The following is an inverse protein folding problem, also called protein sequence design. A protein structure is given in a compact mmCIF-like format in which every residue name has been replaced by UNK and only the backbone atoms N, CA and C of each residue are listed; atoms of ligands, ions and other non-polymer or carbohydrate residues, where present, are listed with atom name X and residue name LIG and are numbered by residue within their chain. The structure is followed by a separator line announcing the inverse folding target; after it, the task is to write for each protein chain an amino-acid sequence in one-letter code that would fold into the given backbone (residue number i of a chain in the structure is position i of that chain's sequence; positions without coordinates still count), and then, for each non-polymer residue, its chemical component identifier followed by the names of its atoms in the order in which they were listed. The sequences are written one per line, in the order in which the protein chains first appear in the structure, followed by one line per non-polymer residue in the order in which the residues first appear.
data_IF_784565352122
#
_entry.id   IF_784565352122
#
_cell.length_a   1.000
_cell.length_b   1.000
_cell.length_c   1.000
_cell.angle_alpha   90.00
_cell.angle_beta   90.00
_cell.angle_gamma   90.00
#
_symmetry.space_group_name_H-M   'P 1'
#
loop_
_entity.id
_entity.type
_entity.pdbx_description
1 polymer ?
#
# COMPACT_ATOMS: atom_id res chain seq x y z
N UNK A 1 -8.04 15.64 -35.41
CA UNK A 1 -7.26 14.02 -35.00
C UNK A 1 -6.11 14.22 -34.27
N UNK A 2 -6.31 13.66 -32.69
CA UNK A 2 -5.03 13.97 -31.78
C UNK A 2 -5.15 12.52 -31.39
N UNK A 3 -3.90 12.28 -31.45
CA UNK A 3 -2.88 10.92 -31.41
C UNK A 3 -3.18 10.99 -30.04
N UNK A 4 -3.86 9.86 -29.36
CA UNK A 4 -3.66 9.21 -28.22
C UNK A 4 -2.06 8.80 -28.04
N UNK A 5 -1.14 9.42 -26.63
CA UNK A 5 0.03 8.46 -26.56
C UNK A 5 -0.35 7.19 -26.19
N UNK A 6 0.23 6.17 -26.70
CA UNK A 6 -0.02 4.95 -26.01
C UNK A 6 1.32 4.90 -25.22
N UNK A 7 0.78 5.06 -23.80
CA UNK A 7 1.41 4.66 -22.57
C UNK A 7 1.14 2.83 -22.69
N UNK A 8 2.80 2.53 -22.58
CA UNK A 8 3.23 0.77 -22.46
C UNK A 8 2.44 0.19 -21.89
N UNK A 9 1.41 0.27 -21.67
CA UNK A 9 0.11 -0.87 -20.89
C UNK A 9 -1.01 -1.41 -22.18
N UNK A 10 -0.63 -1.05 -23.52
CA UNK A 10 -1.70 -1.27 -24.44
C UNK A 10 -1.36 -2.36 -24.99
N UNK A 11 -0.72 -3.24 -24.20
CA UNK A 11 -0.61 -4.29 -25.25
C UNK A 11 -0.49 -5.64 -24.30
N UNK A 12 -1.04 -5.48 -22.97
CA UNK A 12 -1.02 -6.26 -22.07
C UNK A 12 -2.31 -7.30 -21.64
N UNK A 13 -2.48 -8.56 -22.22
CA UNK A 13 -3.90 -9.44 -22.55
C UNK A 13 -4.53 -9.43 -20.65
N UNK A 14 -5.87 -8.71 -21.19
CA UNK A 14 -6.89 -8.24 -19.79
C UNK A 14 -6.94 -9.60 -18.98
N UNK A 15 -6.39 -10.53 -19.70
CA UNK A 15 -5.84 -12.09 -18.20
C UNK A 15 -4.61 -11.98 -17.49
N UNK A 16 -4.07 -10.83 -17.54
CA UNK A 16 -2.65 -10.87 -17.14
C UNK A 16 -2.48 -9.84 -16.11
N UNK A 17 -2.08 -9.57 -15.05
CA UNK A 17 -2.03 -8.68 -14.08
C UNK A 17 -0.60 -7.88 -14.93
N UNK A 18 -1.20 -6.35 -15.15
CA UNK A 18 0.03 -5.27 -15.36
C UNK A 18 1.32 -5.58 -14.60
N UNK A 19 1.20 -5.54 -13.37
CA UNK A 19 2.21 -5.71 -12.34
C UNK A 19 3.47 -6.91 -12.24
N UNK A 20 2.76 -8.20 -12.13
CA UNK A 20 3.37 -9.31 -11.85
C UNK A 20 3.26 -10.67 -13.11
N UNK A 21 2.70 -10.39 -14.20
CA UNK A 21 2.39 -10.48 -15.41
C UNK A 21 1.80 -11.93 -15.12
N UNK A 22 1.11 -12.50 -13.96
CA UNK A 22 0.35 -13.61 -13.38
C UNK A 22 -1.20 -13.26 -14.52
N UNK A 23 -1.96 -14.85 -14.11
CA UNK A 23 -3.35 -14.34 -14.79
C UNK A 23 -4.04 -13.82 -13.52
N UNK A 24 -4.72 -12.81 -14.30
CA UNK A 24 -5.77 -11.67 -13.76
C UNK A 24 -6.57 -12.65 -12.98
N UNK A 25 -7.53 -12.33 -11.71
CA UNK A 25 -8.25 -12.78 -10.92
C UNK A 25 -9.61 -11.79 -10.53
N UNK A 26 -9.92 -11.26 -11.73
CA UNK A 26 -11.07 -10.06 -11.99
C UNK A 26 -11.15 -8.88 -10.90
N UNK A 27 -10.29 -8.82 -10.86
CA UNK A 27 -10.51 -7.46 -9.64
C UNK A 27 -9.82 -6.44 -10.84
N UNK A 28 -11.03 -6.40 -11.05
CA UNK A 28 -10.58 -4.78 -12.30
C UNK A 28 -11.24 -3.57 -11.68
N UNK A 29 -10.58 -2.30 -12.41
CA UNK A 29 -10.99 -0.59 -12.15
C UNK A 29 -11.33 -0.23 -13.26
N UNK A 30 -12.31 0.21 -13.51
CA UNK A 30 -12.37 1.76 -14.39
C UNK A 30 -12.64 3.22 -13.59
N UNK A 31 -12.04 3.78 -14.38
CA UNK A 31 -12.41 5.27 -13.39
C UNK A 31 -14.00 5.46 -13.79
N UNK A 32 -14.97 5.81 -13.54
CA UNK A 32 -16.14 6.37 -13.94
C UNK A 32 -16.37 7.92 -14.55
N UNK A 33 -15.53 8.43 -14.11
CA UNK A 33 -15.27 10.00 -14.21
C UNK A 33 -15.01 10.24 -15.08
N UNK A 34 -13.93 9.84 -16.41
CA UNK A 34 -13.00 10.14 -17.35
C UNK A 34 -13.05 8.51 -18.94
N UNK A 35 -14.41 9.29 -19.16
CA UNK A 35 -14.68 9.01 -20.34
C UNK A 35 -13.51 8.21 -21.05
N UNK A 36 -13.56 7.18 -21.31
CA UNK A 36 -12.50 6.84 -22.24
C UNK A 36 -10.96 6.08 -21.39
N UNK A 37 -11.14 6.37 -19.96
CA UNK A 37 -10.53 5.54 -19.27
C UNK A 37 -10.32 4.29 -19.66
N UNK A 38 -8.94 3.82 -19.85
CA UNK A 38 -8.34 2.35 -19.76
C UNK A 38 -9.04 1.50 -18.45
N UNK A 39 -9.66 0.14 -18.43
CA UNK A 39 -10.12 -0.83 -17.62
C UNK A 39 -8.56 -1.36 -17.07
N UNK A 40 -8.37 -1.98 -15.99
CA UNK A 40 -7.41 -2.36 -15.42
C UNK A 40 -7.73 -3.67 -14.76
N UNK A 41 -7.24 -4.80 -14.80
CA UNK A 41 -7.33 -6.10 -13.88
C UNK A 41 -5.90 -6.71 -13.46
N UNK A 42 -6.04 -6.92 -12.09
CA UNK A 42 -5.02 -7.71 -11.33
C UNK A 42 -5.34 -8.51 -10.83
N UNK A 43 -4.19 -9.44 -10.29
CA UNK A 43 -4.46 -10.93 -9.73
C UNK A 43 -4.63 -10.74 -7.94
N UNK A 44 -4.85 -9.09 -7.70
CA UNK A 44 -5.07 -8.76 -6.14
C UNK A 44 -5.43 -7.38 -6.02
N UNK A 45 -5.83 -7.07 -4.66
CA UNK A 45 -5.85 -5.47 -5.19
C UNK A 45 -4.72 -4.31 -4.68
N UNK A 46 -3.67 -4.84 -4.22
CA UNK A 46 -2.16 -3.97 -4.15
C UNK A 46 -1.80 -3.54 -5.57
N UNK A 47 -1.59 -4.66 -6.39
CA UNK A 47 -1.24 -4.20 -7.77
C UNK A 47 -2.41 -3.79 -8.59
N UNK A 48 -3.68 -3.77 -8.26
CA UNK A 48 -4.76 -2.90 -8.77
C UNK A 48 -4.70 -1.77 -8.48
N UNK A 49 -3.87 -1.01 -7.32
CA UNK A 49 -3.68 0.16 -6.84
C UNK A 49 -2.65 0.39 -7.48
N UNK A 50 -1.58 -0.47 -8.00
CA UNK A 50 -0.12 -0.01 -7.95
C UNK A 50 -0.45 0.29 -9.84
N UNK A 51 -1.15 -0.58 -10.30
CA UNK A 51 -0.98 -0.33 -12.13
C UNK A 51 -2.39 1.18 -11.70
N UNK A 52 -3.15 1.19 -11.13
CA UNK A 52 -4.15 2.57 -11.27
C UNK A 52 -3.01 3.86 -11.31
N UNK A 53 -2.43 3.75 -9.98
CA UNK A 53 -1.39 4.79 -9.65
C UNK A 53 -0.11 4.94 -10.62
N UNK A 54 0.40 4.36 -11.00
CA UNK A 54 1.06 4.36 -12.11
C UNK A 54 0.40 4.74 -13.61
N UNK A 55 -0.73 4.43 -13.39
CA UNK A 55 -1.72 4.87 -15.14
C UNK A 55 -1.92 6.86 -14.71
N UNK A 56 -2.21 6.83 -13.31
CA UNK A 56 -2.40 8.33 -12.99
C UNK A 56 -1.47 9.28 -13.04
N UNK A 57 0.01 8.40 -12.56
CA UNK A 57 0.96 9.42 -11.96
C UNK A 57 2.26 9.52 -12.77
N UNK A 58 1.99 8.39 -13.63
CA UNK A 58 3.43 8.08 -14.68
C UNK A 58 4.49 7.24 -13.63
N UNK A 59 4.04 7.52 -12.11
CA UNK A 59 5.27 6.79 -11.18
C UNK A 59 5.05 5.68 -11.02
N UNK A 60 6.00 4.25 -10.64
CA UNK A 60 5.81 2.80 -10.18
C UNK A 60 5.73 3.45 -8.96
N UNK A 61 4.24 2.71 -8.04
CA UNK A 61 4.07 2.96 -6.48
C UNK A 61 5.22 1.04 -6.54
N UNK A 62 5.98 1.40 -5.32
CA UNK A 62 6.63 0.58 -4.79
C UNK A 62 5.31 -0.16 -3.82
N UNK A 63 4.94 -1.26 -4.11
CA UNK A 63 4.15 -1.93 -3.25
C UNK A 63 4.33 -1.66 -1.89
N UNK A 64 3.76 -1.38 -0.96
CA UNK A 64 3.81 -1.65 0.52
C UNK A 64 4.77 -0.50 0.89
N UNK A 65 5.37 0.27 -0.11
CA UNK A 65 6.61 1.15 0.26
C UNK A 65 6.32 2.12 1.53
N UNK A 66 5.42 2.85 1.64
CA UNK A 66 4.73 3.97 2.70
C UNK A 66 4.60 3.02 3.80
N UNK A 67 3.87 1.65 3.33
CA UNK A 67 3.41 1.05 4.41
C UNK A 67 4.92 0.19 5.23
N UNK A 68 5.90 -0.37 4.57
CA UNK A 68 7.38 -0.52 5.06
C UNK A 68 7.96 0.69 6.21
N UNK A 69 7.71 1.83 5.55
CA UNK A 69 8.11 3.26 6.42
C UNK A 69 7.44 3.48 7.85
N UNK A 70 5.89 3.13 7.30
CA UNK A 70 5.23 3.24 8.69
C UNK A 70 5.49 2.37 9.58
N UNK A 71 6.31 1.21 9.03
CA UNK A 71 5.83 -0.29 9.94
C UNK A 71 7.16 -0.02 10.79
N UNK A 72 8.28 0.18 10.13
CA UNK A 72 9.50 0.49 10.66
C UNK A 72 9.20 2.05 11.63
N UNK A 73 9.01 2.71 11.60
CA UNK A 73 8.60 3.93 12.87
C UNK A 73 8.19 2.56 13.85
N UNK A 74 7.06 2.20 13.34
CA UNK A 74 6.37 1.73 14.84
C UNK A 74 7.32 0.46 15.37
N UNK A 75 7.73 -0.39 14.85
CA UNK A 75 9.01 -1.38 14.73
C UNK A 75 9.60 -0.78 16.19
N UNK A 76 10.55 0.86 15.92
CA UNK A 76 11.13 1.05 16.70
C UNK A 76 10.33 1.57 18.16
N UNK A 77 9.57 2.18 18.15
CA UNK A 77 8.43 2.26 19.28
C UNK A 77 8.42 1.22 19.91
N UNK A 78 7.68 0.16 19.44
CA UNK A 78 7.38 -1.11 20.16
C UNK A 78 8.60 -1.44 20.71
N UNK A 79 9.74 -1.50 20.35
CA UNK A 79 11.36 -2.08 20.75
C UNK A 79 11.75 -0.92 22.00
N UNK A 80 10.98 -0.23 22.40
CA UNK A 80 11.24 0.94 23.53
C UNK A 80 10.23 1.01 24.10
N UNK A 81 9.48 0.58 23.91
CA UNK A 81 7.81 0.01 24.79
C UNK A 81 8.29 -1.22 25.44
N UNK A 82 8.75 -2.25 24.82
CA UNK A 82 9.26 -3.55 25.24
C UNK A 82 10.14 -3.74 26.19
N UNK A 83 11.70 -2.41 26.02
CA UNK A 83 12.40 -2.41 26.94
C UNK A 83 12.12 -1.92 27.81
N UNK A 84 10.93 -0.55 28.16
CA UNK A 84 10.51 -0.23 29.13
C UNK A 84 9.66 -0.89 29.99
N UNK A 85 9.49 -2.20 29.70
CA UNK A 85 8.61 -3.26 30.90
C UNK A 85 9.91 -4.26 31.05
N UNK A 86 10.82 -4.14 30.72
CA UNK A 86 12.10 -5.27 31.01
C UNK A 86 11.59 -6.67 30.53
N UNK A 87 10.80 -6.57 29.56
CA UNK A 87 10.36 -7.54 28.86
C UNK A 87 10.53 -8.22 27.49
N UNK A 88 11.66 -8.92 27.34
CA UNK A 88 11.88 -9.25 25.83
C UNK A 88 10.67 -10.49 25.33
N UNK A 89 10.90 -11.20 25.77
CA UNK A 89 9.61 -12.59 26.17
C UNK A 89 8.25 -12.20 26.22
N UNK A 90 7.61 -12.24 25.07
CA UNK A 90 6.38 -11.89 24.64
C UNK A 90 5.19 -12.12 25.18
N UNK A 91 5.72 -14.19 25.93
CA UNK A 91 4.64 -14.98 26.28
C UNK A 91 4.81 -14.25 27.51
N UNK A 92 5.21 -13.57 27.84
CA UNK A 92 5.15 -13.11 29.49
C UNK A 92 4.25 -12.03 29.74
N UNK A 93 4.33 -11.02 28.56
CA UNK A 93 3.16 -10.02 28.69
C UNK A 93 1.93 -10.25 29.24
N UNK A 94 1.54 -9.57 30.17
CA UNK A 94 -0.07 -9.33 30.60
C UNK A 94 -1.10 -9.26 29.53
N UNK A 95 -1.76 -9.41 29.96
CA UNK A 95 -3.19 -8.76 29.05
C UNK A 95 -3.06 -7.67 28.25
N UNK A 96 -3.07 -6.40 29.73
CA UNK A 96 -3.02 -5.03 29.39
C UNK A 96 -1.34 -4.60 28.70
N UNK A 97 -0.51 -5.20 29.10
CA UNK A 97 1.00 -4.52 28.13
C UNK A 97 0.95 -5.37 26.66
N UNK A 98 -0.01 -6.31 26.40
CA UNK A 98 0.02 -7.00 25.30
C UNK A 98 -1.14 -6.02 24.36
N UNK A 99 -2.03 -5.81 24.85
CA UNK A 99 -2.74 -4.56 24.38
C UNK A 99 -2.31 -3.13 24.38
N UNK A 100 -1.67 -2.56 25.19
CA UNK A 100 -0.74 -1.21 25.33
C UNK A 100 0.04 -1.88 23.87
N UNK A 101 1.35 -2.55 23.73
CA UNK A 101 2.27 -2.66 22.64
C UNK A 101 0.59 -2.85 21.28
N UNK A 102 0.18 -3.40 21.06
CA UNK A 102 -0.62 -3.19 19.88
C UNK A 102 -1.05 -2.39 19.87
N UNK A 103 -1.80 -1.04 20.42
CA UNK A 103 -2.06 0.00 20.43
C UNK A 103 -1.29 0.59 20.04
N UNK A 104 -0.29 0.71 20.77
CA UNK A 104 0.68 1.72 20.32
C UNK A 104 1.40 1.49 18.49
N UNK A 105 1.10 0.47 18.23
CA UNK A 105 2.09 -0.74 16.93
C UNK A 105 0.70 0.20 15.68
N UNK A 106 -0.55 0.18 16.25
CA UNK A 106 -1.75 0.77 15.65
C UNK A 106 -1.12 1.72 15.26
N UNK A 107 -1.05 2.80 16.40
CA UNK A 107 -1.32 4.31 16.72
C UNK A 107 0.37 5.34 16.10
N UNK A 108 0.75 4.43 16.17
CA UNK A 108 2.31 4.86 15.64
C UNK A 108 1.87 4.54 13.99
N UNK A 109 1.17 3.80 13.36
CA UNK A 109 1.70 2.81 12.21
C UNK A 109 0.40 4.18 11.08
N UNK A 110 -0.47 4.43 11.76
CA UNK A 110 -1.85 5.11 11.73
C UNK A 110 -1.52 6.72 11.38
N UNK A 111 -0.82 7.19 12.64
CA UNK A 111 0.16 8.56 13.07
C UNK A 111 1.13 8.53 11.38
N UNK A 112 1.97 7.60 11.30
CA UNK A 112 3.11 7.86 10.08
C UNK A 112 2.67 7.97 8.61
N UNK A 113 1.59 7.03 8.57
CA UNK A 113 0.52 6.74 7.16
C UNK A 113 0.51 8.27 6.96
N UNK A 114 -0.72 8.85 8.16
CA UNK A 114 -1.32 10.10 8.11
C UNK A 114 -0.62 11.00 7.82
N UNK A 115 0.73 11.14 8.28
CA UNK A 115 2.23 12.28 7.59
C UNK A 115 2.53 11.97 6.10
N UNK A 116 2.51 10.86 5.97
CA UNK A 116 2.69 10.66 4.81
C UNK A 116 1.84 10.94 3.48
N UNK A 117 0.53 11.49 3.76
CA UNK A 117 -0.92 11.62 3.20
C UNK A 117 -0.48 13.20 3.37
N UNK A 118 -0.28 13.38 4.71
CA UNK A 118 -0.01 15.18 4.27
C UNK A 118 0.91 15.85 3.73
N UNK A 119 2.17 14.94 3.58
CA UNK A 119 3.23 15.58 2.53
C UNK A 119 3.32 15.37 1.34
N UNK A 120 1.61 14.57 0.76
CA UNK A 120 1.65 14.47 -0.64
C UNK A 120 2.45 13.37 -1.06
N UNK A 121 3.34 12.66 -0.13
CA UNK A 121 3.93 11.41 -0.20
C UNK A 121 3.47 10.12 -0.75
N UNK A 122 2.12 9.90 -0.14
CA UNK A 122 1.25 8.81 -0.53
C UNK A 122 0.24 9.60 -1.21
N UNK A 123 0.28 8.88 -2.57
CA UNK A 123 -0.98 9.56 -3.17
C UNK A 123 -2.35 8.50 -3.25
N UNK A 124 -3.18 9.30 -1.95
CA UNK A 124 -4.33 9.33 -2.85
C UNK A 124 -5.35 10.03 -3.20
#
# INVERSE_FOLDING_TARGET
MASVASTGLGQIPIEQCPVCLRQSRGFGFRDPTLPGAPYFEACCLAHLDTAIHHWRTGQVLEPMKYERVALDLASDKAGEYLESLGKTDLATLTQEEWRGLLALIYATTSEAVGRLVAENAVPF
#
